data_IF_382720149693
#
_entry.id   IF_382720149693
#
_cell.length_a   1.000
_cell.length_b   1.000
_cell.length_c   1.000
_cell.angle_alpha   90.00
_cell.angle_beta   90.00
_cell.angle_gamma   90.00
#
_symmetry.space_group_name_H-M   'P 1'
#
loop_
_entity.id
_entity.type
_entity.pdbx_description
1 polymer ?
#
# COMPACT_ATOMS: atom_id res chain seq x y z
N UNK A 1 -18.00 -20.41 -15.69
CA UNK A 1 -16.90 -19.45 -16.05
C UNK A 1 -15.57 -19.77 -15.39
N UNK A 2 -14.40 -20.21 -16.42
CA UNK A 2 -12.74 -20.55 -15.80
C UNK A 2 -12.79 -19.28 -15.09
N UNK A 3 -12.83 -18.03 -14.34
CA UNK A 3 -12.38 -16.87 -13.67
C UNK A 3 -13.40 -17.33 -12.44
N UNK A 4 -14.36 -17.90 -12.27
CA UNK A 4 -14.92 -18.32 -11.17
C UNK A 4 -14.64 -20.07 -10.47
N UNK A 5 -13.73 -20.27 -11.02
CA UNK A 5 -13.48 -21.71 -10.59
C UNK A 5 -12.04 -21.03 -9.90
N UNK A 6 -12.21 -21.42 -8.14
CA UNK A 6 -11.35 -21.20 -7.55
C UNK A 6 -9.92 -22.47 -7.29
N UNK A 7 -10.03 -23.48 -8.50
CA UNK A 7 -9.25 -24.17 -8.29
C UNK A 7 -7.90 -24.10 -9.47
N UNK A 8 -8.27 -23.03 -10.16
CA UNK A 8 -7.45 -22.51 -11.31
C UNK A 8 -6.56 -21.33 -10.55
N UNK A 9 -5.02 -21.13 -10.99
CA UNK A 9 -4.08 -19.42 -10.52
C UNK A 9 -5.24 -18.64 -10.72
N UNK A 10 -4.49 -17.74 -9.89
CA UNK A 10 -5.12 -16.01 -9.73
C UNK A 10 -5.35 -15.42 -11.41
N UNK A 11 -3.93 -16.28 -12.05
CA UNK A 11 -3.35 -14.89 -13.55
C UNK A 11 -4.35 -16.15 -14.51
N UNK A 12 -4.54 -17.22 -14.25
CA UNK A 12 -5.68 -18.10 -15.68
C UNK A 12 -6.71 -17.44 -15.20
N UNK A 13 -7.27 -17.43 -14.46
CA UNK A 13 -8.79 -16.51 -14.06
C UNK A 13 -9.13 -15.29 -14.33
N UNK A 14 -7.72 -14.05 -13.68
CA UNK A 14 -8.02 -12.56 -14.33
C UNK A 14 -7.63 -12.89 -16.03
N UNK A 15 -7.37 -13.88 -16.48
CA UNK A 15 -6.71 -13.66 -18.14
C UNK A 15 -8.06 -14.40 -18.93
N UNK A 16 -9.00 -15.05 -18.13
CA UNK A 16 -10.41 -15.21 -18.84
C UNK A 16 -11.33 -14.33 -18.52
N UNK A 17 -11.29 -13.85 -17.17
CA UNK A 17 -12.13 -12.54 -16.77
C UNK A 17 -11.76 -11.48 -17.81
N UNK A 18 -10.46 -10.94 -18.29
CA UNK A 18 -10.00 -9.79 -19.02
C UNK A 18 -10.77 -9.46 -20.48
N UNK A 19 -10.90 -11.05 -20.53
CA UNK A 19 -11.37 -10.72 -22.37
C UNK A 19 -12.62 -11.00 -22.68
N UNK A 20 -13.19 -11.19 -21.52
CA UNK A 20 -15.09 -10.89 -21.47
C UNK A 20 -15.54 -9.56 -20.89
N UNK A 21 -14.44 -8.38 -20.42
CA UNK A 21 -14.37 -6.69 -20.48
C UNK A 21 -14.40 -5.64 -21.34
N UNK A 22 -15.54 -5.28 -21.50
CA UNK A 22 -14.91 -3.92 -22.23
C UNK A 22 -14.10 -2.89 -21.87
N UNK A 23 -13.51 -2.13 -22.73
CA UNK A 23 -12.41 -0.76 -22.79
C UNK A 23 -12.62 -0.32 -21.23
N UNK A 24 -14.10 -0.07 -21.34
CA UNK A 24 -14.31 0.98 -20.38
C UNK A 24 -14.76 0.73 -19.16
N UNK A 25 -15.08 -1.09 -19.08
CA UNK A 25 -14.82 -1.56 -17.84
C UNK A 25 -13.62 -1.77 -16.95
N UNK A 26 -13.00 -2.52 -18.05
CA UNK A 26 -11.43 -2.62 -17.98
C UNK A 26 -10.80 -1.22 -17.15
N UNK A 27 -11.11 0.21 -17.73
CA UNK A 27 -10.30 1.30 -17.22
C UNK A 27 -10.77 1.40 -15.95
N UNK A 28 -12.07 1.19 -15.52
CA UNK A 28 -13.32 1.25 -14.33
C UNK A 28 -12.58 0.51 -13.44
N UNK A 29 -12.01 -0.74 -13.48
CA UNK A 29 -10.97 -1.58 -12.53
C UNK A 29 -10.07 -1.03 -11.88
N UNK A 30 -9.41 -0.21 -12.63
CA UNK A 30 -7.87 -0.13 -12.95
C UNK A 30 -7.98 1.71 -12.11
N UNK A 31 -9.02 2.07 -10.65
CA UNK A 31 -9.02 3.27 -10.09
C UNK A 31 -9.09 2.62 -9.28
N UNK A 32 -9.07 3.36 -8.16
CA UNK A 32 -9.01 2.98 -6.10
C UNK A 32 -10.42 2.75 -6.27
N UNK A 33 -11.39 3.32 -6.09
CA UNK A 33 -12.53 3.26 -6.25
C UNK A 33 -12.97 2.35 -7.42
N UNK A 34 -12.80 1.45 -7.53
CA UNK A 34 -13.51 0.06 -8.44
C UNK A 34 -14.52 -0.24 -8.51
N UNK A 35 -15.60 0.27 -9.42
CA UNK A 35 -16.82 0.06 -9.41
C UNK A 35 -17.22 -1.23 -9.79
N UNK A 36 -18.52 -1.65 -9.62
CA UNK A 36 -18.76 -3.29 -9.74
C UNK A 36 -19.23 -2.81 -11.29
N UNK A 37 -19.57 -4.37 -11.53
CA UNK A 37 -19.38 -5.06 -13.01
C UNK A 37 -20.68 -6.04 -13.11
N UNK A 38 -21.88 -5.70 -12.63
CA UNK A 38 -23.09 -6.57 -12.60
C UNK A 38 -22.97 -7.84 -13.28
N UNK A 39 -23.06 -7.13 -14.69
CA UNK A 39 -22.96 -8.45 -16.06
C UNK A 39 -21.96 -9.91 -15.77
N UNK A 40 -21.12 -9.83 -15.13
CA UNK A 40 -20.13 -10.20 -14.60
C UNK A 40 -19.82 -10.63 -13.12
N UNK A 41 -20.84 -10.08 -12.26
CA UNK A 41 -20.84 -10.49 -11.05
C UNK A 41 -19.90 -9.99 -10.18
N UNK A 42 -18.75 -8.90 -11.09
CA UNK A 42 -17.24 -8.50 -10.51
C UNK A 42 -18.46 -7.28 -8.81
N UNK A 43 -18.02 -7.08 -7.88
CA UNK A 43 -18.43 -6.42 -6.57
C UNK A 43 -17.81 -5.29 -6.89
N UNK A 44 -17.84 -4.26 -6.24
CA UNK A 44 -17.16 -3.13 -5.87
C UNK A 44 -16.27 -3.16 -5.09
N UNK A 45 -14.73 -2.98 -5.44
CA UNK A 45 -13.54 -3.03 -4.90
C UNK A 45 -12.50 -1.46 -4.31
N UNK A 46 -12.46 -1.08 -3.06
CA UNK A 46 -11.68 0.10 -3.09
C UNK A 46 -10.44 -0.23 -2.45
N UNK A 47 -9.64 0.72 -3.12
CA UNK A 47 -7.67 0.22 -3.08
C UNK A 47 -7.47 1.01 -1.86
N UNK A 48 -7.80 1.66 -1.41
CA UNK A 48 -7.34 2.65 -0.39
C UNK A 48 -7.91 2.78 0.80
N UNK A 49 -7.36 1.10 1.75
CA UNK A 49 -7.10 1.57 3.67
C UNK A 49 -5.91 1.89 3.79
N UNK A 50 -6.26 2.20 5.06
CA UNK A 50 -4.50 2.31 5.45
C UNK A 50 -4.57 1.55 6.82
N UNK A 51 -3.65 1.13 7.27
CA UNK A 51 -2.91 0.27 8.39
C UNK A 51 -1.66 0.59 9.59
N UNK A 52 -1.06 2.29 9.10
CA UNK A 52 -0.31 2.38 9.50
C UNK A 52 0.75 2.02 10.98
N UNK A 53 -0.72 2.31 12.06
CA UNK A 53 -0.03 1.74 12.96
C UNK A 53 -1.57 1.61 13.75
N UNK A 54 -2.29 0.60 13.26
CA UNK A 54 -3.81 0.06 13.53
C UNK A 54 -4.82 0.32 12.16
N UNK A 55 -5.82 -0.57 12.07
CA UNK A 55 -6.72 0.30 10.66
C UNK A 55 -7.55 1.14 10.47
N UNK A 56 -6.75 1.97 10.27
CA UNK A 56 -7.30 3.57 10.46
C UNK A 56 -9.05 3.99 9.43
N UNK A 57 -9.35 5.28 10.13
CA UNK A 57 -10.61 5.47 9.87
C UNK A 57 -12.02 4.56 9.88
N UNK A 58 -11.71 3.69 11.45
CA UNK A 58 -12.44 2.41 11.61
C UNK A 58 -12.52 2.81 13.08
N UNK A 59 -13.90 2.21 13.91
CA UNK A 59 -13.97 2.29 14.95
C UNK A 59 -13.69 0.95 15.97
N UNK A 60 -13.83 0.87 17.15
CA UNK A 60 -12.88 -0.36 18.29
C UNK A 60 -12.44 -1.30 17.55
N UNK A 61 -11.07 -0.93 16.86
CA UNK A 61 -9.96 -1.26 16.78
C UNK A 61 -8.79 -0.46 17.42
N UNK A 62 -7.76 -1.53 17.43
CA UNK A 62 -6.63 -1.23 18.30
C UNK A 62 -5.61 -0.28 17.81
N UNK A 63 -5.22 0.87 18.53
CA UNK A 63 -3.92 1.94 17.87
C UNK A 63 -2.95 1.65 18.73
N UNK A 64 -1.97 1.42 17.60
CA UNK A 64 -0.86 1.23 18.24
C UNK A 64 0.18 2.60 18.14
N UNK A 65 1.34 2.59 19.11
CA UNK A 65 2.33 3.55 18.71
C UNK A 65 2.70 4.25 17.38
N UNK A 66 2.87 5.24 16.68
CA UNK A 66 3.67 5.46 15.63
C UNK A 66 4.29 4.72 15.23
N UNK A 67 4.59 4.57 13.55
CA UNK A 67 5.74 3.60 13.20
C UNK A 67 6.85 4.39 14.02
N UNK A 68 7.69 5.39 13.92
CA UNK A 68 8.95 6.03 14.34
C UNK A 68 8.82 5.84 16.03
N UNK A 69 8.09 5.45 16.82
CA UNK A 69 7.92 4.90 18.24
C UNK A 69 7.94 3.45 17.92
N UNK A 70 7.11 2.71 17.75
CA UNK A 70 7.74 1.08 17.19
C UNK A 70 9.15 1.10 16.90
N UNK A 71 9.26 1.82 15.57
CA UNK A 71 10.89 1.71 15.53
C UNK A 71 12.01 1.63 16.89
N UNK A 72 12.29 2.59 17.54
CA UNK A 72 12.73 2.85 19.05
C UNK A 72 12.88 1.61 19.73
N UNK A 73 11.93 0.48 19.39
CA UNK A 73 11.83 -1.03 20.12
C UNK A 73 12.89 -1.77 19.54
N UNK A 74 13.66 -1.13 18.14
CA UNK A 74 14.50 -2.42 17.53
C UNK A 74 14.05 -3.85 17.33
N UNK A 75 13.07 -3.81 17.79
CA UNK A 75 11.89 -5.10 18.09
C UNK A 75 11.50 -5.75 16.75
N UNK A 76 11.90 -6.32 15.71
CA UNK A 76 11.27 -6.14 14.28
C UNK A 76 10.31 -7.94 14.25
N UNK A 77 10.30 -8.31 15.43
CA UNK A 77 9.57 -9.41 15.87
C UNK A 77 8.49 -9.27 16.87
N UNK A 78 8.32 -8.03 17.81
CA UNK A 78 7.42 -7.17 18.05
C UNK A 78 6.56 -6.75 16.89
N UNK A 79 7.13 -5.90 15.73
CA UNK A 79 6.05 -5.08 15.23
C UNK A 79 5.89 -6.29 14.55
N UNK A 80 6.03 -7.47 13.84
CA UNK A 80 5.54 -8.53 12.91
C UNK A 80 3.97 -9.01 14.01
N UNK A 81 4.11 -8.93 14.94
CA UNK A 81 2.97 -9.52 16.16
C UNK A 81 2.04 -8.19 15.81
N UNK A 82 2.65 -6.82 16.00
CA UNK A 82 1.47 -5.53 15.65
C UNK A 82 0.76 -5.84 14.47
N UNK A 83 1.44 -5.85 13.56
CA UNK A 83 0.83 -5.98 12.31
C UNK A 83 0.01 -7.30 11.70
N UNK A 84 0.12 -8.65 12.54
CA UNK A 84 -0.55 -9.48 12.50
C UNK A 84 -2.18 -9.23 13.11
N UNK A 85 -1.85 -8.79 14.50
CA UNK A 85 -3.13 -8.14 15.37
C UNK A 85 -3.84 -7.18 14.56
N UNK A 86 -3.34 -6.26 13.21
CA UNK A 86 -4.07 -5.18 12.70
C UNK A 86 -4.69 -5.95 11.29
N UNK A 87 -4.02 -7.11 11.18
CA UNK A 87 -4.67 -7.39 9.81
C UNK A 87 -5.48 -8.42 10.06
N UNK A 88 -5.75 -8.89 11.36
CA UNK A 88 -6.41 -9.85 12.17
C UNK A 88 -8.16 -8.66 12.56
N UNK A 89 -7.82 -7.92 12.83
CA UNK A 89 -8.85 -6.94 13.13
C UNK A 89 -9.38 -6.18 11.80
N UNK A 90 -8.34 -6.00 10.63
CA UNK A 90 -9.30 -5.50 9.24
C UNK A 90 -10.02 -6.31 8.97
N UNK A 91 -9.42 -7.40 8.75
CA UNK A 91 -10.67 -8.75 8.12
C UNK A 91 -11.69 -8.67 9.27
N UNK A 92 -11.85 -8.37 10.16
CA UNK A 92 -12.82 -8.63 11.13
C UNK A 92 -13.65 -7.72 10.81
N UNK A 93 -13.38 -6.57 10.63
CA UNK A 93 -13.78 -5.65 10.72
C UNK A 93 -14.55 -5.45 8.76
N UNK A 94 -14.14 -5.85 7.94
CA UNK A 94 -14.36 -6.05 6.57
C UNK A 94 -15.51 -7.21 6.35
N UNK A 95 -15.77 -7.92 7.41
CA UNK A 95 -16.33 -9.28 6.98
C UNK A 95 -17.56 -8.99 8.20
N UNK A 96 -17.60 -8.56 9.27
CA UNK A 96 -18.62 -7.39 9.67
C UNK A 96 -19.26 -6.98 8.59
N UNK A 97 -18.55 -6.15 8.01
CA UNK A 97 -19.27 -4.75 7.02
C UNK A 97 -20.01 -5.69 6.07
N UNK A 98 -19.68 -7.16 5.26
CA UNK A 98 -19.97 -7.54 4.03
C UNK A 98 -21.21 -8.06 5.06
N UNK A 99 -21.13 -9.18 5.93
CA UNK A 99 -22.01 -9.61 6.03
C UNK A 99 -23.33 -9.26 6.96
N UNK A 100 -23.30 -7.86 7.00
CA UNK A 100 -24.25 -6.83 7.27
C UNK A 100 -24.98 -6.77 5.83
N UNK A 101 -24.35 -6.82 4.60
CA UNK A 101 -25.31 -6.78 3.11
C UNK A 101 -24.45 -5.36 2.82
N UNK A 102 -23.31 -4.68 3.41
CA UNK A 102 -23.01 -3.79 2.73
C UNK A 102 -21.93 -3.87 2.02
N UNK A 103 -21.69 -3.17 0.79
CA UNK A 103 -20.88 -2.65 -0.38
C UNK A 103 -19.14 -2.33 0.66
N UNK A 104 -18.22 -3.00 -0.30
CA UNK A 104 -16.85 -2.77 -0.01
C UNK A 104 -16.98 -1.32 -0.15
N UNK A 105 -16.27 -0.16 0.69
CA UNK A 105 -16.27 1.40 0.73
C UNK A 105 -14.66 1.59 1.17
N UNK A 106 -14.24 3.16 0.90
CA UNK A 106 -12.88 3.30 0.89
C UNK A 106 -12.72 3.41 2.68
N UNK A 107 -11.63 3.11 2.89
CA UNK A 107 -10.96 2.86 4.48
C UNK A 107 -11.84 1.44 5.17
N UNK A 108 -12.45 0.88 4.16
CA UNK A 108 -13.34 -0.03 4.95
C UNK A 108 -12.29 -1.91 3.54
N UNK A 109 -11.64 -1.90 3.36
CA UNK A 109 -11.02 -3.06 2.20
C UNK A 109 -10.13 -4.05 2.59
N UNK A 110 -9.65 -4.62 1.84
CA UNK A 110 -9.01 -6.00 2.17
C UNK A 110 -7.37 -5.26 1.52
N UNK A 111 -7.43 -4.12 0.58
CA UNK A 111 -5.86 -3.49 0.35
C UNK A 111 -5.57 -2.80 0.97
N UNK A 112 -4.31 -2.31 2.17
CA UNK A 112 -3.80 -1.60 2.24
C UNK A 112 -3.01 -0.97 2.30
N UNK A 113 -3.00 0.70 2.28
CA UNK A 113 -1.56 1.53 1.65
C UNK A 113 -0.28 1.72 3.35
N UNK A 114 0.37 0.53 3.19
CA UNK A 114 1.37 0.46 4.38
C UNK A 114 2.33 -0.25 3.99
N UNK A 115 3.28 -0.66 4.65
CA UNK A 115 3.88 0.35 5.64
C UNK A 115 4.78 1.59 4.24
N UNK A 116 4.91 2.97 5.23
CA UNK A 116 5.94 4.16 5.05
C UNK A 116 6.86 3.43 5.22
N UNK A 117 8.07 3.28 4.01
CA UNK A 117 9.32 3.17 4.42
C UNK A 117 10.16 4.04 4.19
N UNK A 118 9.83 5.46 3.62
CA UNK A 118 10.28 6.15 3.15
C UNK A 118 11.54 6.68 4.30
N UNK A 119 12.77 7.39 4.36
CA UNK A 119 13.76 7.66 5.06
C UNK A 119 13.60 8.85 5.61
N UNK A 120 13.93 9.42 6.70
CA UNK A 120 13.40 10.57 7.76
C UNK A 120 14.27 11.07 7.47
N UNK A 121 14.84 11.68 6.21
CA UNK A 121 15.91 12.12 5.60
C UNK A 121 16.07 13.74 6.72
N UNK A 122 15.40 14.52 6.62
CA UNK A 122 14.86 16.01 7.25
C UNK A 122 14.41 15.84 8.05
N UNK A 123 14.63 16.30 9.33
CA UNK A 123 13.77 16.33 10.91
C UNK A 123 12.50 16.92 10.87
N UNK A 124 12.55 17.80 9.40
CA UNK A 124 11.22 19.28 9.86
C UNK A 124 10.20 18.67 8.61
N UNK A 125 10.27 17.43 7.68
CA UNK A 125 9.50 16.37 7.41
C UNK A 125 8.28 16.21 8.22
N UNK A 126 6.97 17.02 7.79
CA UNK A 126 5.61 16.88 8.43
C UNK A 126 5.35 15.06 8.55
N UNK A 127 5.99 13.95 7.93
CA UNK A 127 5.58 13.00 7.76
C UNK A 127 6.59 12.30 7.91
N UNK A 128 7.39 12.40 8.96
CA UNK A 128 8.83 11.71 9.60
C UNK A 128 8.38 10.61 10.46
N UNK A 129 7.50 11.03 11.09
CA UNK A 129 6.48 10.36 12.36
C UNK A 129 5.94 8.78 11.72
N UNK A 130 5.44 8.83 10.23
CA UNK A 130 4.70 7.73 10.00
C UNK A 130 5.75 6.81 9.50
N UNK A 131 7.38 6.88 9.36
CA UNK A 131 8.65 5.92 9.32
C UNK A 131 9.58 5.63 10.34
N UNK A 132 10.03 4.26 9.92
CA UNK A 132 10.96 3.60 10.68
C UNK A 132 12.03 4.55 10.97
N UNK A 133 12.77 5.71 10.53
CA UNK A 133 13.40 6.43 10.83
C UNK A 133 14.20 7.10 9.40
N UNK A 134 15.77 7.42 10.37
CA UNK A 134 16.43 7.75 9.46
C UNK A 134 17.57 6.66 8.58
N UNK A 135 17.30 5.61 8.99
CA UNK A 135 18.17 4.24 8.93
C UNK A 135 18.11 3.35 7.96
N UNK A 136 18.01 3.10 6.41
CA UNK A 136 17.97 2.32 5.86
C UNK A 136 17.64 0.32 6.27
N UNK A 137 18.72 -0.03 6.93
CA UNK A 137 18.76 -1.17 7.61
C UNK A 137 17.41 -1.25 8.56
N UNK A 138 17.39 -0.71 9.49
CA UNK A 138 16.40 -0.78 10.48
C UNK A 138 14.84 -0.44 9.81
N UNK A 139 14.52 0.83 8.96
CA UNK A 139 13.84 0.47 7.88
C UNK A 139 13.34 -0.47 6.90
N UNK A 140 14.42 -1.24 6.62
CA UNK A 140 14.10 -2.59 5.89
C UNK A 140 13.54 -3.25 7.05
N UNK A 141 14.14 -4.03 7.72
CA UNK A 141 13.99 -4.75 8.28
C UNK A 141 12.65 -4.62 9.31
N UNK A 142 12.16 -3.15 9.41
CA UNK A 142 11.05 -3.42 9.86
C UNK A 142 9.42 -3.26 9.30
N UNK A 143 10.05 -2.59 8.12
CA UNK A 143 8.57 -2.87 6.35
C UNK A 143 8.82 -4.63 6.51
N UNK A 144 9.90 -5.35 6.24
CA UNK A 144 9.69 -6.76 6.04
C UNK A 144 9.11 -6.93 6.69
N UNK A 145 9.15 -6.80 8.07
CA UNK A 145 8.11 -7.30 9.44
C UNK A 145 6.57 -6.90 9.62
N UNK A 146 6.40 -5.56 9.01
CA UNK A 146 4.85 -5.41 8.62
C UNK A 146 4.49 -6.29 7.86
N UNK A 147 4.66 -5.80 6.54
CA UNK A 147 4.62 -6.66 4.86
C UNK A 147 4.12 -8.36 5.64
N UNK A 148 5.20 -8.76 6.29
CA UNK A 148 4.71 -10.09 6.62
C UNK A 148 3.27 -10.42 7.74
N UNK A 149 3.49 -9.64 8.12
CA UNK A 149 1.96 -9.58 9.51
C UNK A 149 1.15 -9.22 8.75
N UNK A 150 0.98 -8.02 7.64
CA UNK A 150 -0.53 -7.61 6.76
C UNK A 150 -0.66 -8.25 6.22
N UNK A 151 0.16 -9.76 5.37
CA UNK A 151 0.16 -10.54 4.20
C UNK A 151 -0.41 -11.50 5.18
N UNK A 152 -0.22 -12.09 5.86
CA UNK A 152 -0.11 -13.54 6.42
C UNK A 152 1.00 -14.48 5.98
N UNK A 153 0.96 -15.67 6.45
CA UNK A 153 1.93 -16.79 5.64
C UNK A 153 2.03 -17.15 4.11
N UNK A 154 3.56 -16.77 3.70
CA UNK A 154 3.89 -16.87 2.27
C UNK A 154 3.21 -18.18 1.26
N UNK A 155 2.60 -19.26 2.63
CA UNK A 155 2.27 -20.48 1.70
C UNK A 155 0.77 -20.82 1.49
N UNK A 156 -0.03 -19.52 2.31
CA UNK A 156 -1.34 -19.48 2.20
C UNK A 156 -2.27 -19.35 1.13
N UNK A 157 -2.91 -20.30 0.27
CA UNK A 157 -3.25 -19.89 -0.44
C UNK A 157 -3.85 -17.97 -1.02
N UNK A 158 -4.29 -17.55 -0.23
CA UNK A 158 -5.01 -16.59 -0.12
C UNK A 158 -4.13 -15.34 0.97
N UNK A 159 -4.07 -14.57 0.18
CA UNK A 159 -3.73 -13.12 1.28
C UNK A 159 -4.56 -12.36 2.08
N UNK A 160 -3.84 -12.45 3.38
CA UNK A 160 -4.93 -12.13 4.67
C UNK A 160 -5.58 -10.27 4.04
N UNK A 161 -4.13 -9.54 4.20
CA UNK A 161 -4.20 -8.47 3.45
C UNK A 161 -3.32 -8.02 1.95
N UNK A 162 -3.15 -7.07 1.54
CA UNK A 162 -2.43 -6.72 0.17
C UNK A 162 -1.64 -5.32 1.37
N UNK A 163 -0.20 -5.47 1.52
CA UNK A 163 0.75 -4.47 1.65
C UNK A 163 1.19 -3.56 0.62
N UNK A 164 1.44 -2.73 1.04
CA UNK A 164 1.71 -1.18 0.05
C UNK A 164 3.39 -0.81 0.61
N UNK A 165 4.46 -0.85 -0.45
CA UNK A 165 5.27 -0.03 -0.27
C UNK A 165 5.02 0.97 -0.56
N UNK A 166 5.44 2.05 0.46
CA UNK A 166 5.31 3.20 0.02
C UNK A 166 6.43 4.69 0.53
N UNK A 167 6.60 5.46 -0.20
CA UNK A 167 6.20 6.07 -0.98
C UNK A 167 7.26 5.99 -2.29
N UNK A 168 7.06 5.25 -3.28
CA UNK A 168 8.29 4.60 -4.27
C UNK A 168 8.67 6.22 -5.73
N UNK A 169 9.47 6.76 -5.15
CA UNK A 169 11.04 6.59 -4.47
C UNK A 169 11.24 7.73 -4.47
N UNK A 170 12.28 8.19 -3.30
CA UNK A 170 12.93 9.28 -2.51
C UNK A 170 12.14 10.63 -2.39
N UNK A 171 10.92 9.79 -1.66
CA UNK A 171 9.58 10.86 -1.22
C UNK A 171 9.93 10.93 0.47
N UNK A 172 10.74 12.32 0.75
CA UNK A 172 11.34 12.26 2.13
C UNK A 172 11.43 13.61 2.40
N UNK A 173 10.43 14.46 1.86
CA UNK A 173 9.85 15.99 2.30
C UNK A 173 10.76 16.62 1.38
N UNK A 174 10.39 17.89 1.76
CA UNK A 174 9.45 18.63 2.76
C UNK A 174 7.68 18.11 2.10
N UNK A 175 7.01 18.61 2.79
CA UNK A 175 5.75 18.20 2.58
C UNK A 175 4.81 19.01 1.70
N UNK A 176 5.17 19.84 1.70
CA UNK A 176 3.86 21.47 0.47
C UNK A 176 4.52 21.18 -0.54
N UNK A 177 5.69 20.78 -0.78
CA UNK A 177 6.04 20.77 -2.50
C UNK A 177 6.00 19.42 -3.41
N UNK A 178 5.52 18.39 -2.42
CA UNK A 178 5.53 17.09 -2.80
C UNK A 178 4.77 16.78 -4.54
N UNK A 179 3.28 17.96 -4.85
CA UNK A 179 2.52 17.98 -6.45
C UNK A 179 3.45 18.53 -6.74
N UNK A 180 4.62 19.17 -6.76
CA UNK A 180 4.93 20.23 -7.93
C UNK A 180 6.65 19.73 -8.02
N UNK A 181 7.29 19.26 -6.85
CA UNK A 181 9.06 19.18 -6.62
C UNK A 181 9.17 18.08 -7.80
N UNK A 182 10.44 18.73 -8.25
CA UNK A 182 11.35 17.87 -9.40
C UNK A 182 12.94 18.07 -8.37
N UNK A 183 13.09 16.26 -7.95
CA UNK A 183 14.45 16.57 -7.77
C UNK A 183 14.98 15.81 -8.92
N UNK A 184 16.44 16.97 -9.03
CA UNK A 184 17.41 16.29 -10.43
C UNK A 184 18.40 15.87 -9.71
N UNK A 185 19.38 15.22 -10.41
CA UNK A 185 20.60 14.58 -9.56
C UNK A 185 20.70 13.86 -8.47
N UNK A 186 19.82 13.20 -8.08
CA UNK A 186 20.13 12.50 -6.54
C UNK A 186 21.34 11.42 -6.59
N UNK A 187 22.32 11.95 -6.39
CA UNK A 187 23.35 10.87 -6.18
C UNK A 187 23.19 9.20 -5.99
N UNK A 188 23.61 9.05 -7.43
CA UNK A 188 23.42 7.39 -7.31
C UNK A 188 23.73 6.53 -6.22
N UNK A 189 25.09 7.13 -5.52
CA UNK A 189 24.98 6.14 -4.17
C UNK A 189 23.91 6.46 -3.06
N UNK A 190 23.49 7.33 -2.87
CA UNK A 190 22.65 7.95 -1.74
C UNK A 190 21.17 7.24 -2.54
N UNK A 191 20.48 7.02 -3.78
CA UNK A 191 19.40 6.61 -4.48
C UNK A 191 19.43 5.06 -3.83
N UNK A 192 20.91 4.15 -4.71
CA UNK A 192 21.10 2.84 -3.83
C UNK A 192 21.42 2.22 -2.70
N UNK A 193 22.13 3.34 -1.66
CA UNK A 193 22.40 2.71 -0.45
C UNK A 193 21.52 3.71 0.78
N UNK A 194 20.88 4.35 0.20
CA UNK A 194 20.08 5.04 1.17
C UNK A 194 18.13 5.02 0.92
N UNK A 195 17.39 5.31 0.01
CA UNK A 195 16.24 5.39 -0.37
C UNK A 195 16.06 4.57 -0.90
N UNK A 196 16.32 3.38 -1.92
CA UNK A 196 15.91 1.99 -2.14
C UNK A 196 16.52 1.13 -1.92
N UNK A 197 17.01 0.84 -0.42
CA UNK A 197 17.26 -0.19 0.39
C UNK A 197 16.03 -0.91 0.73
N UNK A 198 14.98 -0.22 1.66
CA UNK A 198 13.86 -0.64 2.53
C UNK A 198 12.74 -1.08 1.37
N UNK A 199 12.79 -0.84 0.27
CA UNK A 199 11.93 -1.04 -1.03
C UNK A 199 12.01 -2.55 -1.48
N UNK A 200 13.55 -2.28 -1.85
CA UNK A 200 14.03 -3.62 -2.80
C UNK A 200 13.91 -4.99 -1.51
N UNK A 201 14.30 -5.01 -0.23
CA UNK A 201 14.19 -6.00 1.10
C UNK A 201 12.76 -6.20 1.10
N UNK A 202 11.72 -5.45 0.70
CA UNK A 202 10.19 -5.47 0.67
C UNK A 202 9.65 -6.40 -0.54
N UNK A 203 10.34 -6.20 -1.51
CA UNK A 203 9.99 -6.64 -2.93
C UNK A 203 10.73 -8.40 -2.65
N UNK A 204 12.10 -8.42 -2.42
CA UNK A 204 12.75 -9.42 -2.45
C UNK A 204 12.64 -10.49 -1.47
N UNK A 205 12.64 -9.80 -0.08
CA UNK A 205 12.15 -10.54 1.02
C UNK A 205 11.15 -10.60 1.83
N UNK A 206 9.73 -9.91 1.43
CA UNK A 206 9.01 -9.70 2.12
C UNK A 206 7.70 -10.55 0.78
N UNK A 207 8.22 -10.41 -0.32
CA UNK A 207 7.02 -10.11 -1.34
C UNK A 207 5.91 -9.65 -1.30
N UNK A 208 6.28 -8.16 -0.96
CA UNK A 208 4.47 -7.60 -1.00
C UNK A 208 3.86 -7.03 -2.11
N UNK A 209 3.01 -7.10 -1.54
CA UNK A 209 1.57 -7.27 -3.34
C UNK A 209 2.14 -5.59 -3.93
N UNK A 210 2.12 -4.93 -3.02
CA UNK A 210 1.31 -3.52 -4.00
C UNK A 210 3.00 -2.59 -3.50
N UNK A 211 3.08 -1.84 -4.43
CA UNK A 211 4.32 -0.21 -4.45
C UNK A 211 3.53 1.07 -4.87
N UNK A 212 3.23 1.92 -3.57
CA UNK A 212 2.85 3.23 -4.24
C UNK A 212 3.85 3.94 -5.01
N UNK A 213 3.87 4.34 -5.80
CA UNK A 213 4.39 5.52 -6.48
C UNK A 213 4.12 6.82 -6.23
N UNK A 214 5.02 7.99 -5.88
CA UNK A 214 5.25 8.81 -4.92
C UNK A 214 4.99 10.13 -6.25
N UNK A 215 4.54 11.32 -5.80
CA UNK A 215 3.80 12.44 -5.92
C UNK A 215 4.72 12.74 -7.56
N UNK A 216 6.16 13.23 -6.57
CA UNK A 216 7.21 14.14 -6.93
C UNK A 216 7.69 13.62 -8.57
N UNK A 217 8.42 14.32 -9.45
CA UNK A 217 9.33 14.17 -10.25
C UNK A 217 10.86 13.41 -9.55
N UNK A 218 11.30 12.85 -10.41
CA UNK A 218 12.46 12.53 -10.19
C UNK A 218 13.19 12.38 -11.85
N UNK A 219 14.33 12.93 -11.87
CA UNK A 219 15.20 13.65 -13.28
C UNK A 219 13.97 13.91 -14.32
N UNK A 220 13.02 14.52 -14.16
CA UNK A 220 12.19 15.15 -15.04
C UNK A 220 10.85 14.00 -15.19
N UNK A 221 11.06 13.52 -14.84
CA UNK A 221 9.85 12.09 -14.79
C UNK A 221 9.14 12.51 -13.89
N UNK A 222 8.00 12.18 -13.82
CA UNK A 222 6.88 11.75 -12.51
C UNK A 222 7.28 10.60 -11.78
N UNK A 223 7.52 10.00 -10.76
CA UNK A 223 7.52 8.91 -10.23
C UNK A 223 6.67 7.77 -10.33
N UNK A 224 5.33 7.56 -10.93
CA UNK A 224 4.18 6.79 -11.31
C UNK A 224 3.98 6.87 -12.47
N UNK A 225 5.53 7.79 -13.50
CA UNK A 225 5.39 7.16 -15.02
C UNK A 225 6.94 7.36 -15.17
N UNK A 226 7.79 7.13 -14.30
CA UNK A 226 9.32 6.89 -14.40
C UNK A 226 9.80 5.54 -14.67
N UNK A 227 9.94 4.99 -16.11
CA UNK A 227 10.08 3.98 -16.33
C UNK A 227 11.70 3.27 -15.75
N UNK A 228 12.77 4.16 -15.63
CA UNK A 228 13.81 3.84 -15.06
C UNK A 228 13.64 3.21 -13.69
N UNK A 229 12.42 3.92 -12.61
CA UNK A 229 11.85 3.49 -11.48
C UNK A 229 11.27 2.14 -11.39
N UNK A 230 10.10 2.24 -12.20
CA UNK A 230 8.78 1.13 -12.28
C UNK A 230 9.43 -0.09 -13.11
N UNK A 231 10.02 -0.07 -14.05
CA UNK A 231 10.17 -1.03 -14.82
C UNK A 231 11.64 -1.57 -14.54
N UNK A 232 12.70 -0.53 -15.24
CA UNK A 232 14.22 -1.15 -14.89
C UNK A 232 14.22 -1.09 -13.50
N UNK A 233 14.39 -0.65 -12.22
CA UNK A 233 14.79 -0.96 -11.20
C UNK A 233 13.67 -1.78 -10.42
N UNK A 234 12.37 -1.68 -10.51
CA UNK A 234 10.97 -2.41 -9.82
C UNK A 234 10.99 -3.79 -9.90
N UNK A 235 10.70 -3.99 -11.70
CA UNK A 235 10.36 -4.92 -12.20
C UNK A 235 11.83 -6.17 -12.75
N UNK A 236 12.21 -4.90 -13.70
CA UNK A 236 13.79 -6.38 -14.03
C UNK A 236 14.51 -6.38 -13.53
N UNK A 237 15.40 -5.05 -12.36
CA UNK A 237 16.14 -5.83 -11.38
C UNK A 237 16.04 -6.41 -10.32
N UNK A 238 14.72 -5.88 -10.02
CA UNK A 238 14.10 -6.82 -8.31
C UNK A 238 13.35 -7.75 -8.74
N UNK A 239 12.73 -8.19 -9.78
CA UNK A 239 11.46 -8.77 -9.92
C UNK A 239 10.21 -8.84 -9.26
N UNK A 240 9.59 -7.87 -9.10
CA UNK A 240 8.60 -7.19 -8.78
C UNK A 240 7.29 -7.33 -9.86
N UNK A 241 6.26 -8.48 -9.72
CA UNK A 241 5.16 -8.98 -10.97
C UNK A 241 3.54 -8.82 -10.30
N UNK A 242 3.75 -7.54 -8.89
CA UNK A 242 2.34 -7.19 -8.46
C UNK A 242 2.25 -5.56 -9.12
N UNK A 243 1.01 -5.36 -8.24
CA UNK A 243 0.89 -4.16 -8.67
C UNK A 243 0.91 -2.64 -8.24
N UNK A 244 1.57 -1.73 -9.12
CA UNK A 244 1.80 -0.17 -8.99
C UNK A 244 0.47 0.76 -8.80
N UNK A 245 0.49 0.67 -7.19
CA UNK A 245 -0.44 2.06 -7.62
C UNK A 245 0.01 3.69 -7.31
N UNK A 246 -0.47 4.47 -7.89
CA UNK A 246 -0.36 5.70 -7.39
C UNK A 246 -0.39 6.27 -6.49
N UNK A 247 -0.27 7.60 -5.86
CA UNK A 247 -0.50 8.11 -4.40
C UNK A 247 -1.89 8.97 -5.35
N UNK A 248 -2.67 9.22 -4.29
CA UNK A 248 -3.42 10.20 -4.50
C UNK A 248 -3.60 11.13 -5.09
N UNK A 249 -3.87 11.41 -6.54
CA UNK A 249 -4.01 12.60 -7.38
C UNK A 249 -2.45 12.37 -8.23
N UNK A 250 -1.55 11.87 -7.94
CA UNK A 250 0.03 11.76 -8.84
C UNK A 250 -0.10 12.06 -10.13
N UNK A 251 -0.94 10.65 -11.09
CA UNK A 251 -1.27 11.29 -12.04
C UNK A 251 -2.21 12.32 -12.64
N UNK A 252 -2.94 12.82 -12.05
CA UNK A 252 -3.84 14.35 -12.14
C UNK A 252 -2.46 15.45 -12.19
N UNK A 253 -1.20 15.15 -11.33
CA UNK A 253 -0.28 16.37 -11.29
C UNK A 253 0.43 16.24 -12.61
N UNK A 254 0.42 15.19 -13.47
CA UNK A 254 1.33 14.93 -14.46
C UNK A 254 0.87 16.17 -15.33
N UNK A 255 -0.21 16.61 -15.66
CA UNK A 255 -1.22 17.44 -16.29
C UNK A 255 -1.66 19.12 -15.58
N UNK A 256 -1.34 19.10 -14.73
CA UNK A 256 -2.06 20.12 -13.73
C UNK A 256 -0.78 20.65 -13.43
N UNK A 257 0.26 20.56 -12.51
CA UNK A 257 1.61 20.91 -11.77
C UNK A 257 2.40 20.61 -12.08
N UNK A 258 2.80 19.25 -12.81
CA UNK A 258 3.89 19.07 -13.02
C UNK A 258 4.00 19.40 -14.53
N UNK A 259 3.16 19.53 -15.56
CA UNK A 259 3.22 19.82 -16.79
C UNK A 259 3.53 18.79 -17.95
N UNK A 260 4.17 17.71 -17.63
CA UNK A 260 4.45 16.68 -18.07
C UNK A 260 3.60 16.26 -19.19
N UNK A 261 2.43 16.55 -19.02
CA UNK A 261 1.60 15.98 -19.92
C UNK A 261 0.21 16.82 -20.64
N UNK A 262 -0.06 16.75 -21.66
CA UNK A 262 -1.04 18.17 -22.24
C UNK A 262 -2.70 17.75 -21.46
N UNK A 263 -2.73 16.59 -21.08
CA UNK A 263 -4.65 16.50 -20.07
C UNK A 263 -4.06 15.29 -19.56
N UNK A 264 -5.50 14.71 -19.16
CA UNK A 264 -5.88 13.61 -18.38
C UNK A 264 -5.68 12.13 -19.64
N UNK A 265 -6.19 12.35 -20.46
CA UNK A 265 -5.68 11.20 -21.90
C UNK A 265 -4.57 11.07 -21.69
N UNK A 266 -3.37 11.84 -21.51
CA UNK A 266 -1.97 11.87 -22.22
C UNK A 266 -1.38 11.70 -21.00
N UNK A 267 -1.81 11.60 -19.80
CA UNK A 267 -1.46 11.70 -18.54
C UNK A 267 -1.58 9.72 -18.03
N UNK A 268 -2.82 9.40 -18.24
CA UNK A 268 -3.10 7.77 -17.85
C UNK A 268 -2.55 7.04 -18.95
N UNK A 269 -2.22 7.63 -19.96
CA UNK A 269 -1.64 6.91 -21.36
C UNK A 269 -0.23 6.34 -20.74
N UNK A 270 0.61 7.48 -20.31
CA UNK A 270 1.67 7.71 -19.41
C UNK A 270 2.09 7.03 -18.60
N UNK A 271 1.30 6.97 -17.86
CA UNK A 271 0.91 6.25 -16.10
C UNK A 271 0.98 5.00 -16.49
N UNK A 272 0.24 4.26 -17.56
CA UNK A 272 0.17 2.84 -17.61
C UNK A 272 0.71 2.15 -18.27
N UNK A 273 1.86 3.17 -19.33
CA UNK A 273 2.46 2.60 -20.04
C UNK A 273 4.08 2.16 -19.41
N UNK A 274 4.02 3.32 -18.20
CA UNK A 274 5.61 3.00 -17.73
C UNK A 274 5.61 2.18 -16.26
N UNK A 275 3.81 1.37 -15.91
CA UNK A 275 3.71 0.27 -15.25
C UNK A 275 2.84 0.64 -14.07
N UNK A 276 2.46 2.22 -14.08
CA UNK A 276 1.43 2.18 -13.33
C UNK A 276 -0.34 1.38 -12.85
N UNK A 277 -0.36 0.70 -12.55
CA UNK A 277 -1.51 -0.08 -12.43
C UNK A 277 -3.18 0.16 -11.97
N UNK A 278 -2.67 0.71 -10.68
CA UNK A 278 -3.86 1.35 -10.07
C UNK A 278 -3.94 2.72 -10.09
N UNK A 279 -4.66 3.53 -10.41
CA UNK A 279 -5.03 5.17 -9.98
C UNK A 279 -5.35 5.59 -8.89
N UNK A 280 -5.39 6.28 -7.96
CA UNK A 280 -5.94 6.91 -7.04
C UNK A 280 -6.09 8.34 -6.89
N UNK A 281 -7.18 9.15 -6.62
CA UNK A 281 -7.74 10.22 -6.81
C UNK A 281 -9.18 10.31 -5.94
N UNK A 282 -9.31 11.59 -5.80
CA UNK A 282 -10.72 12.11 -4.63
C UNK A 282 -11.39 12.22 -5.79
N UNK A 283 -11.52 12.85 -7.30
CA UNK A 283 -12.69 12.77 -8.10
C UNK A 283 -11.71 12.76 -9.57
N UNK A 284 -12.48 12.71 -10.42
CA UNK A 284 -12.10 12.67 -11.72
C UNK A 284 -10.51 11.80 -12.48
N UNK A 285 -10.64 10.84 -12.13
CA UNK A 285 -10.13 9.71 -12.53
C UNK A 285 -9.98 9.71 -13.68
N UNK A 286 -8.36 10.51 -13.71
CA UNK A 286 -7.86 10.22 -15.30
C UNK A 286 -7.58 8.72 -16.34
N UNK A 287 -7.74 7.82 -15.46
CA UNK A 287 -7.83 6.64 -15.67
C UNK A 287 -9.09 5.73 -16.65
N UNK A 288 -10.37 6.34 -16.06
CA UNK A 288 -11.37 7.28 -16.75
C UNK A 288 -11.58 7.37 -18.42
N UNK A 289 -10.27 7.95 -18.62
CA UNK A 289 -10.26 8.04 -20.09
C UNK A 289 -9.17 7.43 -21.00
N UNK A 290 -8.98 6.45 -20.20
CA UNK A 290 -8.56 5.07 -21.12
C UNK A 290 -8.44 4.69 -22.29
N UNK A 291 -10.29 4.71 -22.59
CA UNK A 291 -10.78 4.22 -24.03
C UNK A 291 -10.82 5.38 -24.98
N UNK A 292 -10.45 7.04 -24.63
CA UNK A 292 -10.07 8.11 -25.34
C UNK A 292 -8.60 7.74 -25.48
N UNK A 293 -7.61 7.21 -25.15
CA UNK A 293 -6.32 7.29 -25.08
C UNK A 293 -5.55 5.97 -26.02
N UNK A 294 -7.00 5.16 -25.97
CA UNK A 294 -6.99 4.08 -27.62
C UNK A 294 -7.65 4.44 -28.84
N UNK A 295 -8.33 5.21 -28.46
CA UNK A 295 -8.87 6.08 -29.84
C UNK A 295 -7.98 6.86 -30.34
N UNK A 296 -7.20 7.84 -29.87
CA UNK A 296 -5.78 8.37 -30.43
C UNK A 296 -4.83 7.66 -30.78
N UNK A 297 -4.64 6.42 -30.12
CA UNK A 297 -3.65 5.60 -30.73
C UNK A 297 -2.56 6.04 -29.30
N UNK A 298 -2.87 6.34 -28.28
CA UNK A 298 -1.49 6.37 -27.60
C UNK A 298 -1.17 5.34 -26.88
N UNK A 299 -2.00 4.81 -26.53
CA UNK A 299 -1.85 3.16 -25.66
C UNK A 299 -2.63 2.53 -26.29
N UNK A 300 -2.24 1.27 -26.47
CA UNK A 300 -2.85 0.16 -26.75
C UNK A 300 -3.50 -0.73 -25.82
N UNK A 301 -5.32 -1.23 -25.86
CA UNK A 301 -5.84 -2.27 -25.28
C UNK A 301 -5.00 -2.80 -24.52
N UNK A 302 -3.83 -4.49 -25.51
CA UNK A 302 -3.09 -5.00 -24.74
C UNK A 302 -2.49 -4.52 -23.87
N UNK A 303 -1.68 -2.94 -23.32
CA UNK A 303 -1.05 -2.44 -22.58
C UNK A 303 -2.24 -2.41 -21.30
N UNK A 304 -3.05 -1.58 -21.30
CA UNK A 304 -4.37 -1.72 -20.46
C UNK A 304 -4.37 -3.30 -19.68
N UNK A 305 -4.95 -4.43 -20.84
CA UNK A 305 -4.84 -5.78 -20.19
C UNK A 305 -3.56 -6.25 -19.15
N UNK A 306 -2.06 -5.70 -19.41
CA UNK A 306 -1.04 -5.92 -18.86
C UNK A 306 -0.99 -5.97 -17.25
N UNK A 307 -1.79 -4.03 -17.04
CA UNK A 307 -1.86 -3.85 -15.85
C UNK A 307 -3.03 -4.19 -15.08
N UNK A 308 -4.50 -4.47 -15.83
CA UNK A 308 -5.44 -5.02 -15.13
C UNK A 308 -5.14 -6.21 -14.88
N UNK A 309 -4.54 -7.40 -15.40
CA UNK A 309 -3.93 -8.63 -15.36
C UNK A 309 -3.36 -9.04 -13.77
N UNK A 310 -2.88 -7.64 -13.13
CA UNK A 310 -2.08 -7.32 -11.93
C UNK A 310 -3.19 -7.19 -11.27
N UNK A 311 -4.12 -6.11 -10.95
CA UNK A 311 -4.67 -5.86 -10.66
C UNK A 311 -6.05 -6.59 -9.91
N UNK A 312 -6.80 -7.73 -11.18
CA UNK A 312 -7.39 -8.59 -10.91
C UNK A 312 -6.84 -9.88 -10.25
N UNK A 313 -5.58 -10.05 -10.45
CA UNK A 313 -4.37 -11.31 -9.78
C UNK A 313 -4.51 -10.84 -8.21
N UNK A 314 -4.25 -9.55 -7.97
CA UNK A 314 -4.67 -9.00 -6.42
C UNK A 314 -6.02 -9.44 -5.70
N UNK A 315 -7.01 -9.25 -6.54
CA UNK A 315 -8.52 -9.28 -6.52
C UNK A 315 -8.14 -10.88 -5.91
N UNK A 316 -8.32 -11.60 -6.65
CA UNK A 316 -7.88 -13.07 -6.53
C UNK A 316 -7.50 -13.73 -5.73
N UNK A 317 -6.04 -13.48 -5.50
CA UNK A 317 -5.26 -13.46 -4.37
C UNK A 317 -5.49 -13.16 -2.72
N UNK A 318 -6.79 -12.42 -2.49
CA UNK A 318 -7.30 -11.91 -1.55
C UNK A 318 -8.52 -13.04 -1.25
N UNK A 319 -8.83 -13.83 -2.00
CA UNK A 319 -9.78 -14.28 -2.18
C UNK A 319 -11.58 -13.59 -2.27
N UNK A 320 -10.91 -12.09 -2.56
CA UNK A 320 -12.90 -11.31 -2.72
C UNK A 320 -13.34 -11.80 -3.82
N UNK A 321 -12.95 -12.39 -5.02
CA UNK A 321 -14.14 -13.09 -5.97
C UNK A 321 -14.19 -15.06 -5.58
N UNK A 322 -14.12 -15.38 -4.20
CA UNK A 322 -14.48 -16.66 -3.95
C UNK A 322 -15.27 -17.09 -2.86
N UNK A 323 -16.03 -17.69 -2.82
CA UNK A 323 -17.30 -17.62 -1.45
C UNK A 323 -16.23 -17.65 -0.13
N UNK A 324 -16.75 -16.86 0.75
CA UNK A 324 -16.17 -17.02 2.24
C UNK A 324 -16.17 -18.27 2.95
N UNK A 325 -16.81 -19.21 2.57
CA UNK A 325 -16.84 -20.73 3.36
C UNK A 325 -15.23 -21.59 2.85
N UNK A 326 -14.56 -21.18 1.81
CA UNK A 326 -12.87 -21.22 0.72
C UNK A 326 -12.28 -20.49 1.68
N UNK A 327 -12.46 -18.98 1.93
CA UNK A 327 -11.80 -18.60 2.63
C UNK A 327 -11.07 -18.22 4.00
N UNK A 328 -10.31 -18.68 4.30
CA UNK A 328 -10.20 -18.93 5.57
C UNK A 328 -10.20 -17.52 6.74
N UNK A 329 -9.25 -16.43 5.48
CA UNK A 329 -9.79 -14.71 6.65
C UNK A 329 -10.81 -14.42 6.50
N UNK A 330 -11.83 -15.04 6.48
CA UNK A 330 -13.49 -14.53 6.11
C UNK A 330 -14.24 -15.20 7.25
N UNK A 331 -13.58 -16.31 8.10
CA UNK A 331 -14.08 -16.51 9.48
C UNK A 331 -13.32 -15.74 10.24
N UNK A 332 -12.24 -15.08 10.45
CA UNK A 332 -12.08 -14.42 11.27
C UNK A 332 -13.39 -13.46 12.30
N UNK A 333 -13.41 -14.00 13.52
CA UNK A 333 -14.54 -13.19 14.32
C UNK A 333 -14.37 -11.77 14.76
N UNK A 334 -15.45 -11.02 14.50
CA UNK A 334 -15.75 -9.58 15.58
C UNK A 334 -15.03 -9.52 17.03
N UNK A 335 -14.65 -10.64 17.78
CA UNK A 335 -13.92 -10.70 18.82
C UNK A 335 -12.57 -10.79 19.35
N UNK A 336 -11.89 -10.29 17.84
CA UNK A 336 -10.55 -9.68 18.10
C UNK A 336 -10.58 -8.75 17.87
N UNK A 337 -11.44 -7.26 17.40
CA UNK A 337 -11.59 -6.53 17.38
C UNK A 337 -11.01 -5.33 18.96
N UNK A 338 -10.34 -4.89 18.76
CA UNK A 338 -9.62 -4.24 20.55
C UNK A 338 -9.72 -5.05 21.28
N UNK A 339 -9.04 -6.45 21.34
CA UNK A 339 -9.18 -7.40 22.32
C UNK A 339 -8.51 -6.93 23.34
N UNK A 340 -8.62 -7.71 24.35
CA UNK A 340 -7.68 -7.36 25.44
C UNK A 340 -5.93 -7.91 24.99
N UNK A 341 -6.28 -8.91 24.62
CA UNK A 341 -4.70 -9.76 24.06
C UNK A 341 -4.00 -7.96 23.19
N UNK A 342 -5.08 -7.69 22.17
CA UNK A 342 -4.52 -6.38 21.10
C UNK A 342 -3.64 -5.18 21.81
N UNK A 343 -4.96 -4.97 23.26
CA UNK A 343 -4.49 -3.82 24.17
C UNK A 343 -3.52 -4.06 24.70
N UNK A 344 -2.92 -5.27 25.30
CA UNK A 344 -1.94 -6.21 25.79
C UNK A 344 -0.88 -5.27 25.03
N UNK A 345 -0.29 -6.24 23.80
CA UNK A 345 0.36 -5.61 22.72
C UNK A 345 0.51 -4.40 22.54
N UNK A 346 -0.68 -3.26 22.40
CA UNK A 346 -0.18 -2.22 22.41
C UNK A 346 0.00 -1.49 23.81
N UNK A 347 0.33 -1.67 24.39
CA UNK A 347 0.84 -1.35 25.91
C UNK A 347 2.13 -1.89 25.73
N UNK A 348 2.69 -3.05 25.65
CA UNK A 348 3.75 -3.33 25.73
C UNK A 348 4.23 -3.11 24.21
N UNK A 349 4.27 -2.61 23.23
CA UNK A 349 4.83 -2.04 22.44
C UNK A 349 5.33 -0.76 22.80
N UNK A 350 4.36 0.55 23.52
CA UNK A 350 4.51 1.40 24.08
C UNK A 350 5.56 1.53 25.01
N UNK A 351 5.48 0.61 25.62
CA UNK A 351 6.72 0.59 26.89
C UNK A 351 8.10 0.58 26.23
N UNK A 352 8.02 -0.99 25.13
CA UNK A 352 9.45 -1.30 24.75
C UNK A 352 9.86 0.21 23.68
N UNK A 353 9.05 1.19 22.99
CA UNK A 353 9.59 2.59 22.33
C UNK A 353 9.93 3.53 23.24
N UNK A 354 9.59 3.44 24.37
CA UNK A 354 9.92 4.71 25.64
C UNK A 354 11.69 4.96 25.39
N UNK A 355 12.26 5.79 25.02
CA UNK A 355 13.53 6.32 24.91
C UNK A 355 14.07 7.30 26.35
N UNK A 356 14.71 6.67 27.21
CA UNK A 356 15.45 7.32 28.27
C UNK A 356 16.58 8.13 27.55
N UNK A 357 16.39 9.69 27.20
CA UNK A 357 17.69 10.16 26.70
C UNK A 357 18.10 10.64 28.05
N UNK A 358 17.81 11.04 29.09
CA UNK A 358 19.07 11.13 30.28
C UNK A 358 18.16 10.94 31.31
N UNK A 359 19.14 10.54 32.75
CA UNK A 359 18.72 10.21 34.11
C UNK A 359 19.70 10.65 34.83
N UNK A 360 19.47 11.97 35.69
CA UNK A 360 20.43 12.79 35.99
C UNK A 360 20.02 12.85 37.22
N UNK A 361 21.41 12.71 38.04
CA UNK A 361 20.88 12.13 39.30
C UNK A 361 20.53 11.01 39.84
N UNK A 362 20.35 10.42 39.15
CA UNK A 362 18.95 8.55 39.15
C UNK A 362 17.73 8.72 39.42
N UNK A 363 17.22 9.81 39.22
CA UNK A 363 15.86 10.83 39.62
C UNK A 363 14.92 9.14 38.75
N UNK A 364 14.55 8.60 38.34
CA UNK A 364 14.10 7.53 37.63
C UNK A 364 14.57 6.51 37.98
N UNK A 365 14.14 4.85 38.44
CA UNK A 365 12.39 5.09 38.70
C UNK A 365 12.11 6.18 39.98
N UNK A 366 10.53 6.77 39.48
CA UNK A 366 10.15 7.62 40.83
C UNK A 366 10.27 6.56 42.17
N UNK A 367 10.80 7.47 43.40
CA UNK A 367 10.44 6.71 44.40
C UNK A 367 8.76 6.72 44.90
N UNK A 368 8.54 5.02 45.60
CA UNK A 368 7.04 5.29 45.78
C UNK A 368 6.77 5.92 46.93
N UNK A 369 7.76 6.24 47.82
CA UNK A 369 7.28 7.15 48.95
C UNK A 369 6.44 9.10 48.60
N UNK A 370 6.77 9.10 47.49
CA UNK A 370 6.86 10.67 46.46
C UNK A 370 4.69 10.56 46.68
N UNK A 371 4.32 10.92 47.02
CA UNK A 371 2.47 10.97 47.70
C UNK A 371 2.15 12.06 46.49
N UNK A 372 3.27 12.76 46.15
CA UNK A 372 2.26 13.92 44.74
C UNK A 372 3.59 14.41 43.44
N UNK A 373 3.07 14.21 42.65
CA UNK A 373 4.16 14.59 41.55
C UNK A 373 3.22 15.72 40.59
#
# INVERSE_FOLDING_TARGET
YPYKNPSLSSAERAKDLISRLTLEEKAVLMCDQSDAIPRLGIKKFNWWSEALHGYANNDNVTVFPEPIGMAASFDDQLLYRVFDAVSDEARAKYNQWIKNGNENKRFLSLSVWTPNVNIFRDPRWGRGQETYGEDPYLTSRMGISVVKGLQGPADAKYRKLLACAKHFAVHSGPEWSRHELNLNNVDPRELYETYLPAFKALVQDADVRQVMCAYQRLDDEPCCSNTRLLQRILRDEWGFKYLVVSDCGAVTDFYTTHKVSSDAVHAASKAVLAGTDVECVWEKYPFKELPAAVAKDLIKEADIDKSLLRVLVGRFDLGEMDDDAIVPWAQIPASVLNSKEHQFLALEMAQKSMTLLQNKNNILPLNKLINKI
#
